data_IF_440308234590
#
_entry.id   IF_440308234590
#
_cell.length_a   1.000
_cell.length_b   1.000
_cell.length_c   1.000
_cell.angle_alpha   90.00
_cell.angle_beta   90.00
_cell.angle_gamma   90.00
#
_symmetry.space_group_name_H-M   'P 1'
#
loop_
_entity.id
_entity.type
_entity.pdbx_description
1 polymer ?
#
# COMPACT_ATOMS: atom_id res chain seq x y z
N UNK A 1 -16.09 31.61 -11.46
CA UNK A 1 -15.15 33.15 -10.76
C UNK A 1 -15.61 31.81 -9.48
N UNK A 2 -14.40 30.64 -9.32
CA UNK A 2 -14.25 29.85 -8.28
C UNK A 2 -13.86 30.40 -7.16
N UNK A 3 -15.09 30.97 -6.09
CA UNK A 3 -14.90 31.78 -4.71
C UNK A 3 -14.46 30.40 -4.01
N UNK A 4 -13.30 30.56 -3.06
CA UNK A 4 -12.30 29.83 -1.85
C UNK A 4 -13.02 30.24 -1.10
N UNK A 5 -13.17 29.22 -0.20
CA UNK A 5 -13.67 29.57 1.50
C UNK A 5 -12.41 29.26 2.55
N UNK A 6 -11.79 30.46 3.09
CA UNK A 6 -10.50 29.68 4.34
C UNK A 6 -10.99 28.69 5.03
N UNK A 7 -9.27 27.84 5.63
CA UNK A 7 -9.77 26.96 6.37
C UNK A 7 -11.21 27.33 7.77
N UNK A 8 -10.79 28.38 8.31
CA UNK A 8 -11.12 28.85 9.54
C UNK A 8 -13.10 29.33 8.85
N UNK A 9 -12.77 29.73 8.06
CA UNK A 9 -14.63 29.93 7.43
C UNK A 9 -15.21 29.10 7.39
N UNK A 10 -15.03 27.53 6.64
CA UNK A 10 -15.11 26.58 7.04
C UNK A 10 -15.60 25.27 8.34
N UNK A 11 -14.74 25.74 9.23
CA UNK A 11 -15.19 25.23 10.59
C UNK A 11 -16.01 26.18 11.24
N UNK A 12 -16.65 27.27 10.93
CA UNK A 12 -17.01 27.84 11.36
C UNK A 12 -18.80 27.67 10.33
N UNK A 13 -18.48 27.77 9.47
CA UNK A 13 -19.72 26.64 8.60
C UNK A 13 -20.69 25.68 8.93
N UNK A 14 -19.87 24.70 9.30
CA UNK A 14 -19.76 23.64 9.39
C UNK A 14 -20.63 23.23 10.74
N UNK A 15 -20.12 24.28 11.80
CA UNK A 15 -20.60 24.40 13.34
C UNK A 15 -21.89 25.33 13.42
N UNK A 16 -21.61 26.18 12.49
CA UNK A 16 -23.58 26.24 12.71
C UNK A 16 -24.72 25.54 11.51
N UNK A 17 -24.27 24.38 11.12
CA UNK A 17 -25.04 23.52 10.47
C UNK A 17 -24.90 22.39 11.15
N UNK A 18 -24.53 22.38 12.75
CA UNK A 18 -24.20 21.10 13.88
C UNK A 18 -23.27 20.22 13.15
N UNK A 19 -22.08 20.32 12.65
CA UNK A 19 -21.10 19.26 11.86
C UNK A 19 -19.57 19.57 12.37
N UNK A 20 -19.02 19.05 12.05
CA UNK A 20 -17.74 18.52 12.24
C UNK A 20 -16.62 17.62 11.61
N UNK A 21 -15.89 18.57 11.04
CA UNK A 21 -14.81 18.05 10.04
C UNK A 21 -13.91 16.76 10.66
N UNK A 22 -14.73 15.53 9.25
CA UNK A 22 -13.92 14.58 9.92
C UNK A 22 -12.34 13.54 8.70
N UNK A 23 -12.42 14.49 7.75
CA UNK A 23 -11.33 14.62 7.52
C UNK A 23 -10.14 15.45 8.26
N UNK A 24 -8.84 14.88 7.57
CA UNK A 24 -8.08 15.88 8.20
C UNK A 24 -7.67 17.39 7.29
N UNK A 25 -7.49 18.24 8.50
CA UNK A 25 -7.33 19.88 7.50
C UNK A 25 -6.62 19.83 6.51
N UNK A 26 -6.05 20.37 5.25
CA UNK A 26 -5.57 20.63 4.57
C UNK A 26 -5.43 22.25 4.05
N UNK A 27 -4.52 22.90 5.03
CA UNK A 27 -4.08 24.22 5.16
C UNK A 27 -4.05 24.75 3.90
N UNK A 28 -3.01 23.65 2.93
CA UNK A 28 -2.55 24.33 1.53
C UNK A 28 -3.57 24.82 0.31
N UNK A 29 -4.75 24.69 0.54
CA UNK A 29 -5.84 24.45 0.10
C UNK A 29 -7.39 24.99 0.42
N UNK A 30 -7.56 25.83 0.31
CA UNK A 30 -9.19 26.60 0.21
C UNK A 30 -9.85 25.65 -0.31
N UNK A 31 -11.29 25.44 0.18
CA UNK A 31 -12.02 24.85 0.29
C UNK A 31 -13.04 25.24 -1.46
N UNK A 32 -13.27 24.84 -2.16
CA UNK A 32 -14.43 24.86 -3.07
C UNK A 32 -15.68 24.50 -3.11
N UNK A 33 -16.65 25.10 -3.25
CA UNK A 33 -17.91 25.38 -3.03
C UNK A 33 -18.72 23.98 -2.95
N UNK A 34 -18.32 23.88 -4.36
CA UNK A 34 -19.15 22.55 -5.28
C UNK A 34 -17.90 21.35 -4.36
N UNK A 35 -16.92 21.56 -3.98
CA UNK A 35 -15.80 20.46 -3.53
C UNK A 35 -16.78 19.44 -2.56
N UNK A 36 -16.93 18.27 -2.30
CA UNK A 36 -17.32 17.76 -1.34
C UNK A 36 -16.25 17.37 -0.04
N UNK A 37 -16.63 17.66 1.02
CA UNK A 37 -16.26 17.60 2.66
C UNK A 37 -16.63 16.55 3.75
N UNK A 38 -15.69 15.49 3.96
CA UNK A 38 -15.91 14.57 4.61
C UNK A 38 -16.18 15.10 6.19
N UNK A 39 -17.35 15.56 6.35
CA UNK A 39 -18.32 15.50 7.56
C UNK A 39 -18.82 14.54 8.61
N UNK A 40 -18.62 15.12 9.97
CA UNK A 40 -20.01 14.27 10.89
C UNK A 40 -20.65 15.06 11.52
N UNK A 41 -22.33 14.72 11.59
CA UNK A 41 -23.16 15.38 12.45
C UNK A 41 -23.10 14.89 13.77
N UNK A 42 -23.01 16.29 14.64
CA UNK A 42 -22.95 16.42 15.90
C UNK A 42 -23.71 15.34 17.14
N UNK A 43 -25.29 15.75 16.18
CA UNK A 43 -26.29 15.56 16.76
C UNK A 43 -26.42 13.65 16.67
N UNK A 44 -25.93 13.05 15.69
CA UNK A 44 -26.48 11.61 15.24
C UNK A 44 -25.10 10.72 14.98
N UNK A 45 -23.92 11.44 15.12
CA UNK A 45 -22.80 10.48 15.11
C UNK A 45 -22.36 9.85 13.52
N UNK A 46 -23.64 10.62 12.06
CA UNK A 46 -23.45 10.15 11.31
C UNK A 46 -22.31 10.97 10.17
N UNK A 47 -21.56 10.00 9.48
CA UNK A 47 -20.91 10.90 8.52
C UNK A 47 -20.96 10.93 7.54
N UNK A 48 -20.55 11.80 6.23
CA UNK A 48 -21.03 11.83 4.99
C UNK A 48 -20.24 12.92 4.62
N UNK A 49 -20.50 13.31 3.08
CA UNK A 49 -19.52 13.94 2.25
C UNK A 49 -20.90 15.42 2.26
N UNK A 50 -20.82 16.21 2.41
CA UNK A 50 -21.49 17.74 1.94
C UNK A 50 -20.67 18.57 1.37
N UNK A 51 -21.35 19.00 0.06
CA UNK A 51 -20.80 20.47 -0.05
C UNK A 51 -20.76 21.79 0.29
N UNK A 52 -19.76 22.60 0.32
CA UNK A 52 -20.14 23.87 1.13
C UNK A 52 -21.35 24.48 0.93
N UNK A 53 -21.44 24.62 -0.70
CA UNK A 53 -23.20 25.23 -0.81
C UNK A 53 -23.81 24.64 -0.67
N UNK A 54 -24.31 23.39 -0.05
CA UNK A 54 -25.19 22.25 0.45
C UNK A 54 -25.62 22.81 1.60
N UNK A 55 -24.33 22.95 2.71
CA UNK A 55 -24.65 23.19 4.12
C UNK A 55 -24.87 24.91 3.76
N UNK A 56 -24.41 25.41 3.40
CA UNK A 56 -25.14 26.97 3.08
C UNK A 56 -26.32 27.30 2.78
N UNK A 57 -26.95 26.79 2.07
CA UNK A 57 -28.23 27.02 1.31
C UNK A 57 -28.95 26.20 2.69
N UNK A 58 -28.76 24.91 3.51
CA UNK A 58 -29.71 24.65 4.01
C UNK A 58 -29.83 25.24 5.76
N UNK A 59 -28.92 25.66 5.62
CA UNK A 59 -28.48 26.04 7.37
C UNK A 59 -29.58 27.94 6.86
N UNK A 60 -28.79 27.75 5.89
CA UNK A 60 -30.20 29.82 5.60
C UNK A 60 -31.46 29.05 5.39
N UNK A 61 -31.98 27.97 5.22
CA UNK A 61 -33.48 27.59 4.71
C UNK A 61 -34.21 27.13 6.76
N UNK A 62 -32.86 26.98 7.20
CA UNK A 62 -33.21 26.30 8.78
C UNK A 62 -33.76 25.17 8.49
N UNK A 63 -33.52 24.40 8.00
CA UNK A 63 -33.20 22.55 7.44
C UNK A 63 -32.32 22.01 8.27
N UNK A 64 -32.35 20.66 8.61
CA UNK A 64 -31.26 19.59 9.39
C UNK A 64 -29.96 19.57 8.22
N UNK A 65 -28.75 20.42 8.35
CA UNK A 65 -28.11 19.98 6.69
C UNK A 65 -27.54 18.32 6.79
N UNK A 66 -28.02 17.39 8.48
CA UNK A 66 -27.58 15.83 7.93
C UNK A 66 -28.76 15.13 7.64
N UNK A 67 -28.93 15.04 6.52
CA UNK A 67 -30.03 14.30 6.03
C UNK A 67 -30.53 13.00 6.88
N UNK A 68 -29.58 12.16 7.54
CA UNK A 68 -29.71 11.69 8.84
C UNK A 68 -31.02 12.08 9.59
N UNK A 69 -30.95 13.31 10.39
CA UNK A 69 -31.55 13.94 11.07
C UNK A 69 -33.00 14.61 10.53
N UNK A 70 -32.62 14.94 9.36
CA UNK A 70 -33.76 15.54 8.47
C UNK A 70 -34.80 14.51 8.29
N UNK A 71 -34.28 13.28 7.59
CA UNK A 71 -35.80 12.08 7.52
C UNK A 71 -35.80 11.39 9.09
N UNK A 72 -35.16 10.99 9.76
CA UNK A 72 -35.40 10.86 11.33
C UNK A 72 -36.45 11.93 11.54
N UNK A 73 -36.72 13.12 11.52
CA UNK A 73 -37.75 14.34 11.79
C UNK A 73 -38.91 14.12 10.97
N UNK A 74 -38.68 13.69 9.70
CA UNK A 74 -39.95 13.63 8.78
C UNK A 74 -40.00 11.88 9.47
N UNK A 75 -39.76 11.12 9.47
CA UNK A 75 -40.38 9.78 9.99
C UNK A 75 -41.44 10.06 11.60
N UNK A 76 -40.87 11.45 12.39
CA UNK A 76 -41.51 11.42 13.38
C UNK A 76 -42.83 12.29 13.36
N UNK A 77 -42.48 12.82 12.22
CA UNK A 77 -43.62 13.52 11.73
C UNK A 77 -44.59 13.66 10.68
N UNK A 78 -44.08 12.57 9.88
CA UNK A 78 -45.46 12.10 8.67
C UNK A 78 -46.84 11.50 8.90
N UNK A 79 -46.33 10.92 10.06
CA UNK A 79 -48.39 10.25 11.31
C UNK A 79 -49.32 11.56 11.07
N UNK A 80 -48.70 12.63 11.67
CA UNK A 80 -49.68 13.70 11.82
C UNK A 80 -50.09 14.31 10.49
N UNK A 81 -48.95 14.50 9.45
CA UNK A 81 -49.21 14.74 7.88
C UNK A 81 -50.29 14.03 7.30
N UNK A 82 -50.27 13.25 7.54
CA UNK A 82 -51.11 12.13 6.66
C UNK A 82 -52.34 11.57 7.68
N UNK A 83 -52.63 11.94 8.49
CA UNK A 83 -53.88 11.46 9.41
C UNK A 83 -53.75 9.95 10.20
N UNK A 84 -52.96 9.34 10.26
CA UNK A 84 -52.17 7.91 10.66
C UNK A 84 -52.18 8.29 11.97
N UNK A 85 -52.92 6.55 12.62
CA UNK A 85 -52.90 7.18 14.00
C UNK A 85 -51.02 6.76 14.31
N UNK A 86 -51.13 7.28 15.43
CA UNK A 86 -49.90 7.19 16.11
C UNK A 86 -49.15 5.53 16.79
N UNK A 87 -48.17 5.14 16.04
CA UNK A 87 -48.05 4.13 16.14
C UNK A 87 -47.16 4.75 17.41
N UNK A 88 -47.38 4.66 18.69
CA UNK A 88 -46.45 4.41 20.18
C UNK A 88 -45.15 4.07 19.87
N UNK A 89 -44.08 4.67 19.75
CA UNK A 89 -42.62 4.06 20.33
C UNK A 89 -42.89 3.74 21.65
N UNK A 90 -43.62 2.51 21.87
CA UNK A 90 -43.62 1.97 23.11
C UNK A 90 -41.79 1.65 23.01
N UNK A 91 -41.25 1.57 23.12
CA UNK A 91 -40.18 1.39 23.80
C UNK A 91 -38.94 1.79 24.03
N UNK A 92 -38.49 2.28 24.81
CA UNK A 92 -36.82 2.91 25.49
C UNK A 92 -36.70 1.96 26.39
N UNK A 93 -37.08 0.54 26.26
CA UNK A 93 -36.61 -0.23 27.38
C UNK A 93 -36.60 -1.54 26.99
N UNK A 94 -36.56 -1.56 25.27
CA UNK A 94 -36.01 -2.82 25.06
C UNK A 94 -34.88 -3.21 23.87
N UNK A 95 -34.10 -2.43 24.06
CA UNK A 95 -32.59 -2.48 23.75
C UNK A 95 -31.82 -3.89 23.59
N UNK A 96 -32.35 -4.71 24.99
CA UNK A 96 -31.97 -6.31 24.78
C UNK A 96 -32.75 -7.21 24.79
N UNK A 97 -33.94 -6.78 23.56
CA UNK A 97 -34.99 -7.97 22.65
C UNK A 97 -34.34 -8.52 21.59
N UNK A 98 -34.32 -9.97 22.25
CA UNK A 98 -33.15 -10.61 21.00
C UNK A 98 -33.90 -10.99 19.80
N UNK A 99 -35.37 -10.97 19.66
CA UNK A 99 -36.18 -10.72 18.45
C UNK A 99 -36.36 -9.63 17.75
N UNK A 100 -35.85 -8.44 18.57
CA UNK A 100 -35.76 -7.18 17.78
C UNK A 100 -34.29 -7.25 17.15
N UNK A 101 -33.56 -7.11 17.80
CA UNK A 101 -31.62 -7.26 17.44
C UNK A 101 -31.87 -8.96 16.35
N UNK A 102 -32.37 -9.83 16.11
CA UNK A 102 -33.04 -10.60 14.87
C UNK A 102 -33.27 -9.87 13.50
N UNK A 103 -34.76 -9.11 13.70
CA UNK A 103 -35.16 -8.27 12.89
C UNK A 103 -34.58 -6.92 12.02
N UNK A 104 -33.84 -6.36 12.99
CA UNK A 104 -32.56 -5.50 12.57
C UNK A 104 -31.21 -6.77 12.28
N UNK A 105 -30.99 -7.34 12.14
CA UNK A 105 -29.92 -7.83 11.64
C UNK A 105 -30.38 -8.24 10.16
N UNK A 106 -31.76 -8.70 9.80
CA UNK A 106 -32.40 -9.53 9.16
C UNK A 106 -32.47 -8.25 7.72
N UNK A 107 -32.84 -6.44 8.31
CA UNK A 107 -33.08 -5.82 7.88
C UNK A 107 -31.72 -5.21 7.41
N UNK A 108 -30.73 -4.99 8.31
CA UNK A 108 -29.17 -4.98 7.73
C UNK A 108 -28.73 -6.04 6.80
N UNK A 109 -28.82 -6.96 6.68
CA UNK A 109 -28.79 -8.07 5.27
C UNK A 109 -29.70 -7.81 3.98
N UNK A 110 -30.78 -7.12 4.30
CA UNK A 110 -32.09 -6.86 3.38
C UNK A 110 -31.37 -5.27 2.40
N UNK A 111 -31.17 -4.81 3.32
CA UNK A 111 -30.27 -3.38 3.08
C UNK A 111 -29.14 -3.81 2.54
N UNK A 112 -27.91 -4.22 3.01
CA UNK A 112 -26.86 -4.71 2.15
C UNK A 112 -26.99 -5.53 0.46
N UNK A 113 -28.33 -6.51 0.32
CA UNK A 113 -28.21 -6.53 -1.36
C UNK A 113 -28.70 -5.47 -1.56
N UNK A 114 -29.87 -4.60 -1.18
CA UNK A 114 -30.24 -3.33 -2.13
C UNK A 114 -29.03 -2.36 -2.48
N UNK A 115 -28.09 -2.38 -1.48
CA UNK A 115 -26.88 -1.12 -1.86
C UNK A 115 -26.20 -1.69 -2.82
N UNK A 116 -25.61 -3.47 -2.86
CA UNK A 116 -24.53 -4.07 -3.78
C UNK A 116 -25.70 -4.17 -5.23
N UNK A 117 -27.11 -4.27 -5.15
CA UNK A 117 -27.23 -4.03 -6.58
C UNK A 117 -27.03 -2.86 -7.25
N UNK A 118 -26.83 -1.55 -6.34
CA UNK A 118 -26.80 -0.55 -6.84
C UNK A 118 -24.56 -0.13 -6.82
N UNK A 119 -24.18 -0.81 -6.74
CA UNK A 119 -22.49 -0.40 -6.57
C UNK A 119 -22.37 0.61 -5.50
N UNK A 120 -22.97 0.20 -4.07
CA UNK A 120 -22.67 0.54 -2.96
C UNK A 120 -22.46 -0.07 -2.29
N UNK A 121 -21.72 0.15 -1.06
CA UNK A 121 -20.86 -0.20 0.24
C UNK A 121 -22.10 0.23 1.60
N UNK A 122 -22.84 -0.83 2.21
CA UNK A 122 -23.74 0.15 3.13
C UNK A 122 -22.76 0.50 4.51
N UNK A 123 -22.77 1.32 4.83
CA UNK A 123 -22.13 2.04 6.25
C UNK A 123 -22.49 1.79 7.04
N UNK A 124 -23.65 1.64 7.15
CA UNK A 124 -24.18 1.95 9.00
C UNK A 124 -26.16 1.88 7.88
N UNK A 125 -27.37 1.04 8.95
CA UNK A 125 -28.64 0.77 8.79
C UNK A 125 -29.06 1.83 10.35
N UNK A 126 -29.01 3.54 9.60
CA UNK A 126 -29.48 4.38 10.95
C UNK A 126 -30.87 4.38 11.33
N UNK A 127 -31.74 3.98 10.67
CA UNK A 127 -32.94 3.75 11.27
C UNK A 127 -33.71 2.48 10.66
N UNK A 128 -34.37 1.51 10.92
CA UNK A 128 -34.92 0.57 10.37
C UNK A 128 -36.47 0.09 10.70
N UNK A 129 -36.95 1.13 11.08
CA UNK A 129 -38.33 1.47 11.40
C UNK A 129 -39.46 1.02 10.89
N UNK A 130 -40.64 1.53 11.22
CA UNK A 130 -41.76 0.53 10.65
C UNK A 130 -42.04 1.54 9.24
N UNK A 131 -41.21 2.62 9.11
CA UNK A 131 -41.70 3.65 7.79
C UNK A 131 -40.49 3.38 6.86
N UNK A 132 -39.75 4.36 6.76
CA UNK A 132 -38.57 4.78 5.74
C UNK A 132 -37.13 4.49 6.30
N UNK A 133 -36.92 3.08 5.85
CA UNK A 133 -35.32 2.96 6.12
C UNK A 133 -34.37 4.31 5.82
N UNK A 134 -33.69 4.45 6.94
CA UNK A 134 -32.02 5.55 6.78
C UNK A 134 -31.32 4.42 6.70
N UNK A 135 -30.27 4.66 5.84
CA UNK A 135 -29.27 4.30 5.72
C UNK A 135 -27.95 5.28 5.28
N UNK A 136 -26.75 4.70 5.87
CA UNK A 136 -25.69 5.39 5.47
C UNK A 136 -24.95 4.20 4.11
N UNK A 137 -24.70 4.88 2.81
CA UNK A 137 -24.28 4.25 1.80
C UNK A 137 -22.68 5.02 1.19
N UNK A 138 -21.71 4.10 1.06
CA UNK A 138 -20.78 4.45 0.31
C UNK A 138 -20.27 4.01 -1.08
N UNK A 139 -20.30 4.67 -1.68
CA UNK A 139 -20.37 4.26 -3.44
C UNK A 139 -18.85 3.59 -3.38
N UNK A 140 -19.22 2.68 -4.42
CA UNK A 140 -17.59 1.72 -4.40
C UNK A 140 -16.59 2.08 -5.25
N UNK A 141 -17.49 3.28 -6.76
CA UNK A 141 -16.74 3.57 -7.12
C UNK A 141 -16.06 5.09 -7.43
N UNK A 142 -16.95 5.83 -6.48
CA UNK A 142 -16.20 7.34 -6.33
C UNK A 142 -16.30 7.78 -4.63
N UNK A 143 -16.01 6.48 -3.42
CA UNK A 143 -15.72 6.88 -2.40
C UNK A 143 -17.04 7.73 -1.58
N UNK A 144 -17.93 8.30 -2.73
CA UNK A 144 -18.43 9.48 -2.10
C UNK A 144 -19.41 8.69 -1.23
N UNK A 145 -19.37 9.00 0.16
CA UNK A 145 -20.61 8.83 1.73
C UNK A 145 -21.84 9.45 1.81
N UNK A 146 -23.13 8.84 1.82
CA UNK A 146 -24.09 9.95 1.86
C UNK A 146 -25.21 9.32 2.71
N UNK A 147 -25.99 9.75 3.65
CA UNK A 147 -27.02 9.44 4.42
C UNK A 147 -28.55 9.66 3.55
N UNK A 148 -28.90 8.61 3.47
CA UNK A 148 -30.67 8.61 2.20
C UNK A 148 -31.41 7.66 2.86
N UNK A 149 -32.58 7.64 2.09
CA UNK A 149 -33.64 6.61 2.34
C UNK A 149 -33.29 5.41 1.80
N UNK A 150 -33.42 4.26 1.95
CA UNK A 150 -33.40 2.76 1.00
C UNK A 150 -33.86 3.04 -0.11
N UNK A 151 -35.18 3.50 0.13
CA UNK A 151 -36.27 4.02 -1.21
C UNK A 151 -35.86 4.68 -2.35
N UNK A 152 -34.91 5.98 -1.88
CA UNK A 152 -34.35 6.72 -2.83
C UNK A 152 -33.07 6.29 -3.25
N UNK A 153 -32.71 5.06 -3.06
CA UNK A 153 -31.50 4.46 -3.43
C UNK A 153 -31.41 4.46 -4.85
N UNK A 154 -31.20 5.29 -6.12
CA UNK A 154 -30.82 5.93 -7.07
C UNK A 154 -28.93 5.39 -7.48
N UNK A 155 -28.79 5.26 -8.46
CA UNK A 155 -27.41 5.18 -9.30
C UNK A 155 -26.57 6.31 -8.38
N UNK A 156 -25.23 6.75 -8.04
CA UNK A 156 -24.38 7.51 -7.63
C UNK A 156 -24.39 8.38 -8.84
N UNK A 157 -24.36 9.84 -8.77
CA UNK A 157 -23.99 10.74 -10.03
C UNK A 157 -22.52 10.69 -10.16
N UNK A 158 -22.16 9.88 -9.46
CA UNK A 158 -20.51 9.59 -10.61
C UNK A 158 -20.95 8.45 -11.83
N UNK A 159 -22.39 8.24 -11.86
CA UNK A 159 -22.67 7.62 -13.69
C UNK A 159 -22.11 5.66 -13.38
N UNK A 160 -21.43 5.37 -12.19
CA UNK A 160 -21.14 4.14 -11.62
C UNK A 160 -19.94 3.89 -12.71
N UNK A 161 -19.73 2.77 -12.85
CA UNK A 161 -18.18 2.76 -13.62
C UNK A 161 -18.14 3.50 -14.89
N UNK A 162 -18.84 4.52 -15.25
CA UNK A 162 -18.69 5.25 -16.30
C UNK A 162 -18.60 6.73 -15.78
N UNK A 163 -18.24 7.42 -14.88
CA UNK A 163 -17.83 8.33 -14.24
C UNK A 163 -17.00 8.51 -13.09
N UNK A 164 -15.91 7.97 -13.51
CA UNK A 164 -14.76 8.40 -13.45
C UNK A 164 -14.33 7.12 -14.39
N UNK A 165 -13.43 7.67 -16.16
CA UNK A 165 -12.98 6.65 -16.42
C UNK A 165 -11.71 6.36 -15.56
N UNK A 166 -11.40 4.99 -15.13
CA UNK A 166 -9.83 4.98 -15.16
C UNK A 166 -9.29 5.22 -16.08
N UNK A 167 -7.68 6.27 -15.31
CA UNK A 167 -7.09 6.60 -16.19
C UNK A 167 -6.43 5.59 -17.25
N UNK A 168 -7.03 6.57 -18.59
CA UNK A 168 -6.81 5.53 -19.90
C UNK A 168 -5.29 5.15 -19.56
N UNK A 169 -4.80 4.24 -20.01
CA UNK A 169 -3.33 4.01 -19.95
C UNK A 169 -2.20 4.84 -21.14
N UNK A 170 -3.30 5.44 -21.74
CA UNK A 170 -2.96 6.92 -22.87
C UNK A 170 -2.68 7.98 -22.70
N UNK A 171 -3.83 8.10 -21.14
CA UNK A 171 -3.86 9.54 -20.13
C UNK A 171 -3.12 9.52 -19.40
N UNK A 172 -1.54 9.14 -19.52
CA UNK A 172 -1.08 9.15 -18.22
C UNK A 172 -0.41 10.65 -17.87
N UNK A 173 -0.68 11.12 -16.50
CA UNK A 173 0.18 11.97 -16.23
C UNK A 173 1.74 12.37 -16.43
N UNK A 174 2.20 11.26 -16.40
CA UNK A 174 4.01 11.52 -16.82
C UNK A 174 4.16 9.79 -17.86
N UNK A 175 4.29 10.01 -18.82
CA UNK A 175 4.92 9.05 -20.21
C UNK A 175 6.62 9.06 -19.94
N UNK A 176 6.50 7.59 -19.59
CA UNK A 176 7.95 7.03 -19.08
C UNK A 176 8.19 5.96 -20.14
N UNK A 177 9.37 6.03 -20.96
CA UNK A 177 10.13 4.82 -21.45
C UNK A 177 10.69 3.90 -20.24
N UNK A 178 9.99 2.48 -20.42
CA UNK A 178 10.55 1.45 -19.65
C UNK A 178 10.13 0.10 -20.76
N UNK A 179 11.20 -0.82 -20.26
CA UNK A 179 11.77 -2.13 -20.72
C UNK A 179 10.47 -3.09 -20.24
N UNK A 180 9.79 -3.56 -21.12
CA UNK A 180 8.61 -4.50 -20.92
C UNK A 180 8.97 -5.79 -20.34
N UNK A 181 8.43 -6.63 -19.18
CA UNK A 181 8.83 -8.13 -18.90
C UNK A 181 8.54 -8.82 -19.86
N UNK A 182 9.48 -9.67 -19.74
CA UNK A 182 8.80 -10.92 -20.88
C UNK A 182 7.85 -11.28 -20.23
N UNK A 183 6.62 -11.59 -21.41
CA UNK A 183 5.46 -12.40 -21.45
C UNK A 183 5.21 -14.02 -21.03
N UNK A 184 6.12 -14.54 -21.39
CA UNK A 184 6.50 -16.13 -21.17
C UNK A 184 6.58 -16.30 -19.75
N UNK A 185 6.68 -15.78 -18.53
CA UNK A 185 6.35 -16.19 -17.19
C UNK A 185 8.11 -16.46 -16.96
N UNK A 186 9.07 -16.34 -17.66
CA UNK A 186 10.69 -16.49 -17.77
C UNK A 186 11.71 -15.94 -16.11
N UNK A 187 10.65 -15.10 -16.11
CA UNK A 187 11.42 -13.94 -14.89
C UNK A 187 9.95 -13.18 -13.78
N UNK A 188 10.14 -13.11 -12.90
CA UNK A 188 9.20 -12.93 -11.91
C UNK A 188 9.05 -11.33 -12.12
N UNK A 189 8.01 -10.79 -11.39
CA UNK A 189 7.88 -9.47 -11.00
C UNK A 189 8.89 -8.34 -10.65
N UNK A 190 10.23 -9.05 -9.92
CA UNK A 190 11.01 -8.15 -9.59
C UNK A 190 12.18 -8.57 -10.46
N UNK A 191 11.97 -9.15 -11.60
CA UNK A 191 12.91 -9.35 -12.50
C UNK A 191 13.69 -10.21 -12.67
N UNK A 192 13.61 -11.52 -11.82
CA UNK A 192 14.59 -12.12 -11.24
C UNK A 192 14.18 -13.88 -12.04
N UNK A 193 15.05 -14.64 -12.56
CA UNK A 193 14.25 -15.64 -13.77
C UNK A 193 13.83 -16.75 -12.34
N UNK A 194 12.76 -17.23 -13.29
CA UNK A 194 12.18 -18.06 -12.74
C UNK A 194 12.66 -19.35 -12.53
N UNK A 195 13.46 -20.01 -13.28
CA UNK A 195 14.67 -21.06 -13.52
C UNK A 195 15.11 -20.93 -11.84
N UNK A 196 15.07 -22.53 -11.02
CA UNK A 196 16.35 -22.61 -10.34
C UNK A 196 17.68 -22.83 -10.73
N UNK A 197 17.69 -23.24 -12.37
CA UNK A 197 19.18 -23.05 -13.07
C UNK A 197 19.56 -21.70 -13.08
N UNK A 198 19.11 -20.75 -13.16
CA UNK A 198 19.35 -19.68 -13.06
C UNK A 198 19.65 -18.78 -12.34
N UNK A 199 19.54 -19.49 -11.33
CA UNK A 199 19.81 -18.86 -9.57
C UNK A 199 21.07 -18.33 -9.67
N UNK A 200 21.40 -16.93 -9.59
CA UNK A 200 22.34 -15.98 -9.24
C UNK A 200 23.02 -16.14 -7.66
N UNK A 201 21.76 -16.74 -7.07
CA UNK A 201 22.76 -16.68 -5.66
C UNK A 201 23.41 -17.65 -4.79
N UNK A 202 23.96 -18.40 -5.51
CA UNK A 202 24.96 -19.60 -5.55
C UNK A 202 24.20 -20.96 -4.24
N UNK A 203 22.96 -20.90 -4.88
CA UNK A 203 21.83 -21.95 -4.06
C UNK A 203 22.35 -23.26 -4.70
N UNK A 204 22.80 -23.12 -6.24
CA UNK A 204 23.20 -24.83 -6.77
C UNK A 204 24.50 -25.24 -6.36
N UNK A 205 25.20 -24.93 -5.37
CA UNK A 205 26.52 -25.14 -5.16
C UNK A 205 25.82 -25.97 -3.73
N UNK A 206 24.53 -25.68 -3.12
CA UNK A 206 24.21 -26.68 -2.23
C UNK A 206 23.32 -28.14 -2.78
N UNK A 207 23.13 -28.21 -4.60
CA UNK A 207 21.86 -29.13 -4.34
C UNK A 207 22.79 -30.40 -4.79
N UNK A 208 21.80 -31.49 -3.75
CA UNK A 208 22.42 -32.78 -3.70
C UNK A 208 21.76 -33.51 -4.92
N UNK A 209 22.93 -33.53 -6.57
CA UNK A 209 22.27 -34.25 -7.69
C UNK A 209 22.11 -35.63 -7.39
N UNK A 210 22.64 -37.03 -6.68
CA UNK A 210 23.01 -38.15 -6.55
C UNK A 210 21.40 -38.49 -5.83
N UNK A 211 20.76 -37.70 -4.84
CA UNK A 211 19.67 -37.72 -4.12
C UNK A 211 18.43 -37.11 -4.82
N UNK A 212 18.69 -36.22 -5.28
CA UNK A 212 17.40 -35.82 -6.28
C UNK A 212 17.46 -36.24 -7.20
N UNK A 213 18.05 -37.24 -8.05
CA UNK A 213 17.45 -37.49 -9.53
C UNK A 213 16.75 -38.66 -9.56
N UNK A 214 15.64 -38.36 -10.39
CA UNK A 214 16.35 -38.04 -11.59
C UNK A 214 15.54 -36.46 -11.80
N UNK A 215 14.85 -35.97 -10.33
CA UNK A 215 14.90 -34.59 -10.39
C UNK A 215 16.07 -33.69 -10.74
N UNK A 216 15.96 -32.70 -11.70
CA UNK A 216 16.70 -31.40 -11.97
C UNK A 216 16.81 -30.17 -12.00
N UNK A 217 17.19 -29.19 -11.64
CA UNK A 217 17.07 -27.70 -11.19
C UNK A 217 16.02 -27.26 -12.34
N UNK A 218 16.42 -27.64 -13.61
CA UNK A 218 15.68 -26.95 -14.77
C UNK A 218 14.26 -27.28 -14.61
N UNK A 219 13.43 -28.16 -14.11
CA UNK A 219 12.40 -28.64 -13.80
C UNK A 219 11.61 -27.98 -12.68
N UNK A 220 12.44 -26.59 -12.05
CA UNK A 220 11.93 -26.30 -10.75
C UNK A 220 12.18 -25.03 -10.86
N UNK A 221 11.53 -24.25 -10.25
CA UNK A 221 11.09 -22.69 -10.46
C UNK A 221 12.20 -22.26 -8.71
N UNK A 222 12.32 -20.99 -8.88
CA UNK A 222 13.30 -20.39 -7.43
C UNK A 222 11.94 -20.56 -6.33
N UNK A 223 10.85 -19.99 -6.46
CA UNK A 223 9.97 -19.59 -5.79
C UNK A 223 8.77 -21.48 -5.63
N UNK A 224 9.25 -22.58 -5.82
CA UNK A 224 8.96 -23.60 -5.40
C UNK A 224 9.52 -24.11 -3.51
N UNK A 225 7.98 -24.54 -3.35
CA UNK A 225 7.93 -25.23 -1.85
C UNK A 225 8.39 -26.34 -1.66
N UNK A 226 8.68 -27.12 -2.87
CA UNK A 226 9.21 -28.15 -2.93
C UNK A 226 10.12 -28.58 -1.67
N UNK A 227 9.86 -29.83 -1.27
CA UNK A 227 11.16 -30.29 -0.47
C UNK A 227 11.96 -31.22 -1.14
N UNK A 228 13.65 -30.67 -1.45
CA UNK A 228 14.39 -31.24 -2.15
C UNK A 228 15.66 -31.73 -0.96
N UNK A 229 16.54 -32.52 -1.58
CA UNK A 229 17.90 -32.63 -0.93
C UNK A 229 18.78 -31.45 -0.99
N UNK A 230 19.73 -31.60 0.12
CA UNK A 230 20.78 -30.06 -0.03
C UNK A 230 21.81 -31.25 0.42
N UNK A 231 22.61 -30.24 0.19
CA UNK A 231 24.16 -30.81 0.57
C UNK A 231 25.25 -28.98 0.80
N UNK A 232 25.34 -28.97 2.62
CA UNK A 232 26.12 -27.76 2.82
C UNK A 232 27.50 -28.11 1.89
N UNK A 233 27.77 -27.18 1.50
CA UNK A 233 29.45 -27.30 0.97
C UNK A 233 30.46 -26.99 2.24
N UNK A 234 29.82 -26.30 3.11
CA UNK A 234 31.08 -26.55 4.64
C UNK A 234 30.75 -27.60 5.79
N UNK A 235 30.05 -28.82 5.74
CA UNK A 235 29.97 -29.95 7.16
C UNK A 235 29.80 -30.51 6.19
N UNK A 236 29.16 -30.80 4.53
CA UNK A 236 28.77 -32.68 3.87
C UNK A 236 27.78 -32.89 4.16
N UNK A 237 26.79 -32.04 5.35
CA UNK A 237 25.46 -32.73 5.76
C UNK A 237 24.64 -32.83 4.91
N UNK A 238 23.54 -33.87 4.98
CA UNK A 238 22.64 -33.85 3.65
C UNK A 238 21.68 -34.00 4.17
N UNK A 239 20.76 -32.93 4.04
CA UNK A 239 19.17 -32.37 4.59
C UNK A 239 18.33 -32.16 3.18
N UNK A 240 17.08 -32.15 4.17
CA UNK A 240 15.99 -31.76 3.19
C UNK A 240 15.42 -30.13 3.58
N UNK A 241 15.24 -29.40 2.79
CA UNK A 241 14.62 -28.39 2.70
C UNK A 241 13.56 -27.88 1.40
N UNK A 242 12.82 -26.78 1.34
CA UNK A 242 11.97 -26.43 0.52
C UNK A 242 12.80 -25.76 -0.40
N UNK A 243 12.65 -25.26 -1.74
CA UNK A 243 13.79 -24.75 -2.78
C UNK A 243 13.27 -23.41 -3.06
N UNK A 244 12.44 -22.46 -2.28
CA UNK A 244 12.35 -20.89 -2.15
C UNK A 244 12.92 -20.60 -0.93
N UNK A 245 13.27 -21.52 -0.05
CA UNK A 245 14.36 -20.87 1.21
C UNK A 245 14.85 -21.52 1.26
N UNK A 246 15.80 -21.97 0.31
CA UNK A 246 17.54 -22.33 -0.06
C UNK A 246 17.90 -21.41 -1.21
N UNK A 247 16.76 -20.85 -2.13
CA UNK A 247 17.43 -19.68 -2.95
C UNK A 247 17.50 -18.24 -2.68
N UNK A 248 16.54 -17.82 -1.48
CA UNK A 248 16.80 -16.60 -0.72
C UNK A 248 17.74 -16.72 0.63
N UNK A 249 18.36 -17.57 1.27
CA UNK A 249 19.35 -17.76 1.85
C UNK A 249 19.21 -18.78 2.23
N UNK A 250 20.57 -19.60 1.66
CA UNK A 250 21.11 -21.54 2.71
C UNK A 250 21.40 -20.62 3.55
N UNK A 251 21.43 -21.89 4.26
CA UNK A 251 21.37 -22.55 5.52
C UNK A 251 21.55 -23.22 6.08
N UNK A 252 22.18 -24.21 6.59
CA UNK A 252 22.88 -25.56 7.19
C UNK A 252 21.93 -25.63 8.86
N UNK A 253 21.18 -26.46 8.56
CA UNK A 253 20.63 -26.64 9.98
C UNK A 253 21.53 -27.03 11.19
N UNK A 254 23.17 -27.71 10.88
CA UNK A 254 23.78 -28.16 12.09
C UNK A 254 24.77 -26.31 12.10
N UNK A 255 25.43 -26.31 10.96
CA UNK A 255 26.18 -24.76 11.24
C UNK A 255 25.21 -24.03 11.83
N UNK A 256 24.24 -23.58 11.56
CA UNK A 256 23.51 -22.84 12.56
C UNK A 256 23.20 -23.00 13.67
N UNK A 257 22.98 -23.96 14.26
CA UNK A 257 22.91 -24.43 15.39
C UNK A 257 24.67 -24.42 15.99
N UNK A 258 25.65 -24.71 15.64
CA UNK A 258 27.22 -24.52 15.77
C UNK A 258 27.20 -23.01 16.08
N UNK A 259 26.79 -21.84 14.97
CA UNK A 259 26.86 -20.64 14.53
C UNK A 259 25.95 -20.16 16.53
N UNK A 260 24.89 -20.30 16.45
CA UNK A 260 24.03 -19.83 17.87
C UNK A 260 24.43 -20.40 19.13
N UNK A 261 25.44 -21.53 19.25
CA UNK A 261 26.01 -22.08 20.43
C UNK A 261 27.19 -21.27 20.30
N UNK A 262 28.17 -20.92 19.67
CA UNK A 262 29.28 -20.00 19.61
C UNK A 262 29.18 -18.46 20.09
N UNK A 263 27.64 -17.51 19.19
CA UNK A 263 27.52 -16.54 19.78
C UNK A 263 26.82 -16.68 21.36
N UNK A 264 26.47 -17.64 21.91
CA UNK A 264 25.59 -18.08 23.16
C UNK A 264 26.87 -17.95 24.10
N UNK A 265 28.43 -18.65 24.22
CA UNK A 265 29.38 -18.63 24.49
C UNK A 265 30.19 -17.24 24.58
N UNK A 266 30.34 -16.64 23.47
CA UNK A 266 30.84 -15.22 23.34
C UNK A 266 30.04 -14.57 24.05
N UNK A 267 28.66 -14.33 23.91
CA UNK A 267 28.11 -13.27 25.01
C UNK A 267 27.98 -13.70 26.41
N UNK A 268 28.31 -14.77 26.84
CA UNK A 268 28.27 -15.16 28.33
C UNK A 268 29.92 -14.94 28.82
N UNK A 269 30.76 -15.12 27.78
CA UNK A 269 32.21 -14.29 28.13
C UNK A 269 32.33 -12.89 28.22
N UNK A 270 31.78 -12.55 26.91
CA UNK A 270 31.62 -10.94 27.55
C UNK A 270 30.96 -10.70 28.41
N UNK A 271 29.75 -11.16 29.22
CA UNK A 271 29.57 -10.39 30.45
C UNK A 271 30.34 -9.79 31.72
N UNK A 272 30.96 -11.09 31.76
CA UNK A 272 31.91 -10.64 32.85
C UNK A 272 32.96 -10.23 32.28
N UNK A 273 33.50 -9.51 31.26
CA UNK A 273 34.62 -8.44 31.11
C UNK A 273 34.60 -7.04 30.66
N UNK A 274 35.53 -6.29 30.91
CA UNK A 274 34.97 -4.84 31.13
C UNK A 274 35.88 -4.44 29.82
N UNK A 275 35.82 -3.05 29.24
CA UNK A 275 36.53 -2.62 28.10
C UNK A 275 37.89 -3.04 28.17
N UNK A 276 38.79 -2.35 29.79
CA UNK A 276 39.75 -2.45 29.81
C UNK A 276 40.89 -4.66 29.13
N UNK A 277 39.47 -4.98 29.31
CA UNK A 277 40.10 -6.33 28.74
C UNK A 277 40.21 -6.66 27.32
N UNK A 278 39.85 -5.55 26.51
CA UNK A 278 40.32 -5.47 24.86
C UNK A 278 41.05 -4.10 24.69
N UNK A 279 42.54 -4.87 24.49
CA UNK A 279 43.58 -3.86 24.14
C UNK A 279 43.20 -2.97 22.82
N UNK A 280 42.65 -3.51 21.85
CA UNK A 280 42.17 -2.20 21.10
C UNK A 280 41.12 -1.42 21.61
N UNK A 281 40.09 -1.87 21.91
CA UNK A 281 39.03 -0.76 22.63
C UNK A 281 39.71 -0.23 24.12
N UNK A 282 40.45 -0.55 24.47
CA UNK A 282 41.40 0.45 25.53
C UNK A 282 42.33 1.26 24.80
N UNK A 283 42.84 1.05 24.14
CA UNK A 283 43.62 1.91 23.08
C UNK A 283 43.15 3.30 22.42
N UNK A 284 41.76 2.82 22.05
CA UNK A 284 40.50 3.53 21.21
C UNK A 284 39.78 4.08 22.40
N UNK A 285 40.00 4.09 23.55
CA UNK A 285 39.04 4.96 24.93
C UNK A 285 39.67 6.30 24.82
N UNK A 286 38.19 7.06 24.57
CA UNK A 286 38.06 8.24 24.64
C UNK A 286 37.40 9.29 25.30
N UNK A 287 36.84 8.30 26.48
CA UNK A 287 35.49 8.70 27.41
C UNK A 287 36.54 8.86 28.86
N UNK A 288 35.54 9.70 29.62
CA UNK A 288 35.90 10.13 30.76
C UNK A 288 35.71 8.99 31.84
N UNK A 289 34.75 8.36 31.80
CA UNK A 289 34.28 7.37 32.69
C UNK A 289 35.54 6.00 32.60
N UNK A 290 36.05 5.24 33.91
CA UNK A 290 37.01 4.90 34.05
C UNK A 290 36.40 3.50 33.20
N UNK A 291 37.27 2.93 32.45
CA UNK A 291 37.30 1.35 30.99
C UNK A 291 37.13 0.27 31.87
N UNK A 292 37.72 0.72 33.09
CA UNK A 292 37.37 -0.91 33.75
C UNK A 292 36.19 -0.95 34.48
N UNK A 293 35.40 -0.22 34.77
CA UNK A 293 33.78 -0.19 35.56
C UNK A 293 33.22 -0.34 34.22
N UNK A 294 33.14 -0.18 32.87
CA UNK A 294 32.58 -0.35 32.10
C UNK A 294 32.18 -1.66 31.44
N UNK A 295 30.79 -2.31 31.61
CA UNK A 295 31.03 -3.73 31.05
C UNK A 295 30.63 -3.49 29.24
N UNK A 296 32.03 -4.90 28.53
CA UNK A 296 31.70 -5.00 27.46
C UNK A 296 30.67 -5.48 27.18
N UNK A 297 29.37 -5.98 27.51
CA UNK A 297 28.18 -5.58 26.68
C UNK A 297 27.17 -4.69 27.20
N UNK A 298 27.81 -3.23 27.65
CA UNK A 298 26.89 -2.25 27.93
C UNK A 298 26.37 -1.93 26.76
N UNK A 299 24.88 -1.21 26.72
CA UNK A 299 24.60 -0.99 25.58
C UNK A 299 24.79 0.50 25.08
N UNK A 300 25.39 1.42 26.17
CA UNK A 300 25.14 3.08 26.17
C UNK A 300 26.57 2.62 25.37
N UNK A 301 26.43 4.70 24.86
CA UNK A 301 27.20 4.53 23.84
C UNK A 301 28.82 5.36 24.48
N UNK A 302 29.63 5.69 24.27
CA UNK A 302 30.81 5.60 24.96
C UNK A 302 31.38 6.58 23.61
N UNK A 303 32.36 7.66 23.61
CA UNK A 303 33.36 8.26 23.52
C UNK A 303 34.42 7.29 23.08
N UNK A 304 34.60 7.05 21.73
CA UNK A 304 36.33 6.32 21.26
C UNK A 304 36.82 6.97 20.01
N UNK A 305 38.26 7.30 20.18
CA UNK A 305 38.95 7.72 19.25
C UNK A 305 39.68 6.49 18.07
N UNK A 306 39.54 7.01 16.77
CA UNK A 306 40.20 6.04 16.05
C UNK A 306 41.39 6.51 15.37
N UNK A 307 42.25 5.35 14.72
CA UNK A 307 43.26 5.80 14.07
C UNK A 307 43.12 6.93 13.01
N UNK A 308 42.27 7.17 12.60
CA UNK A 308 42.24 8.51 11.36
C UNK A 308 41.70 9.66 12.47
N UNK A 309 41.46 9.74 13.58
CA UNK A 309 41.12 10.90 14.37
C UNK A 309 39.88 11.24 14.76
N UNK A 310 38.99 10.25 14.15
CA UNK A 310 37.79 10.31 14.23
C UNK A 310 37.06 10.04 15.56
N UNK A 311 36.17 10.73 16.27
CA UNK A 311 35.79 10.76 17.55
C UNK A 311 34.31 10.02 17.76
N UNK A 312 33.65 9.11 17.30
CA UNK A 312 32.73 8.31 17.37
C UNK A 312 32.07 8.30 18.56
N UNK A 313 30.53 8.61 19.09
CA UNK A 313 29.65 7.90 19.95
C UNK A 313 29.44 6.21 19.59
N UNK A 314 29.67 5.45 20.04
CA UNK A 314 29.51 3.79 20.15
C UNK A 314 28.98 2.82 21.08
N UNK A 315 28.27 1.63 21.62
CA UNK A 315 28.63 0.69 22.13
C UNK A 315 29.69 0.15 22.14
N UNK A 316 30.54 -0.05 23.40
CA UNK A 316 31.75 -0.76 23.41
C UNK A 316 32.01 -2.08 21.81
N UNK A 317 30.97 -3.43 22.29
CA UNK A 317 30.88 -4.32 21.28
C UNK A 317 30.46 -3.70 19.63
N UNK A 318 29.76 -2.80 19.29
CA UNK A 318 29.51 -1.89 17.89
C UNK A 318 30.81 -1.18 17.28
N UNK A 319 32.10 -1.04 18.33
CA UNK A 319 33.04 -0.26 18.49
C UNK A 319 34.10 -1.55 17.74
N UNK A 320 34.09 -2.83 18.75
CA UNK A 320 34.73 -3.96 18.35
C UNK A 320 34.74 -4.43 17.25
N UNK A 321 33.51 -4.79 17.05
CA UNK A 321 32.63 -6.29 15.72
C UNK A 321 32.62 -5.39 14.73
N UNK A 322 32.57 -4.09 14.22
CA UNK A 322 32.53 -3.47 12.76
C UNK A 322 33.37 -2.39 12.87
N UNK A 323 34.18 -1.24 13.93
CA UNK A 323 35.35 -0.76 13.83
C UNK A 323 34.23 0.82 13.96
N UNK A 324 35.19 2.17 13.82
CA UNK A 324 34.53 3.29 13.67
C UNK A 324 33.77 3.27 13.11
N UNK A 325 32.53 3.96 12.96
CA UNK A 325 31.22 4.30 12.37
C UNK A 325 31.58 5.19 10.87
N UNK A 326 32.38 6.13 11.02
CA UNK A 326 33.03 7.19 10.27
C UNK A 326 33.95 6.47 8.57
N UNK A 327 34.82 5.73 9.52
CA UNK A 327 35.62 4.83 9.05
C UNK A 327 34.89 4.13 7.87
N UNK A 328 33.48 3.35 8.73
CA UNK A 328 33.18 2.16 7.93
C UNK A 328 32.02 2.69 6.68
N UNK A 329 31.57 4.30 7.34
CA UNK A 329 30.87 5.02 6.31
C UNK A 329 31.13 5.88 5.10
N UNK A 330 32.85 5.72 4.86
CA UNK A 330 33.84 6.37 4.18
C UNK A 330 34.23 5.34 3.26
N UNK A 331 34.25 3.79 3.41
CA UNK A 331 34.41 2.61 2.75
C UNK A 331 33.68 1.84 2.21
N UNK A 332 32.57 2.45 3.11
CA UNK A 332 31.23 2.07 1.88
C UNK A 332 30.71 2.80 1.33
N UNK A 333 30.94 4.24 1.11
CA UNK A 333 30.94 5.09 -0.42
C UNK A 333 31.70 4.80 -1.49
N UNK A 334 32.86 4.19 -0.77
CA UNK A 334 33.65 4.38 -2.00
C UNK A 334 33.84 3.04 -2.85
N UNK A 335 32.50 2.58 -2.31
CA UNK A 335 32.31 0.92 -2.65
C UNK A 335 31.73 0.95 -4.17
N UNK A 336 32.58 0.41 -5.02
CA UNK A 336 32.04 0.54 -6.64
C UNK A 336 30.81 -0.23 -6.81
N UNK A 337 30.68 -1.34 -6.21
CA UNK A 337 29.64 -2.24 -5.87
C UNK A 337 27.87 -1.92 -5.43
N UNK A 338 28.20 0.02 -4.87
CA UNK A 338 26.95 0.50 -4.76
C UNK A 338 25.84 0.10 -5.85
N UNK A 339 24.90 0.10 -5.72
CA UNK A 339 23.31 -0.12 -6.09
C UNK A 339 22.41 1.09 -5.65
N UNK A 340 21.92 2.04 -6.49
CA UNK A 340 21.00 3.03 -6.12
C UNK A 340 19.71 2.84 -6.47
N UNK A 341 18.72 3.94 -6.24
CA UNK A 341 16.90 3.61 -5.76
C UNK A 341 16.81 3.16 -7.99
N UNK A 342 18.12 3.94 -8.73
CA UNK A 342 17.37 3.67 -10.21
C UNK A 342 17.60 1.74 -10.45
N UNK A 343 18.23 1.70 -10.00
CA UNK A 343 18.50 -0.01 -10.27
C UNK A 343 17.84 -0.84 -9.32
N UNK A 344 17.87 -0.61 -7.83
CA UNK A 344 16.67 -1.37 -7.07
C UNK A 344 15.47 -1.39 -7.38
N UNK A 345 14.63 -0.21 -7.94
CA UNK A 345 13.69 0.27 -7.79
C UNK A 345 13.08 1.82 -9.02
N UNK A 346 13.31 0.86 -10.62
CA UNK A 346 13.17 1.98 -11.66
C UNK A 346 11.65 2.64 -11.06
N UNK A 347 10.60 2.46 -11.13
CA UNK A 347 9.32 2.34 -10.86
C UNK A 347 9.40 3.77 -10.44
N UNK A 348 10.02 3.83 -8.74
CA UNK A 348 9.88 4.66 -7.43
C UNK A 348 10.98 6.18 -8.51
N UNK A 349 12.19 5.42 -9.02
CA UNK A 349 13.10 6.75 -9.58
C UNK A 349 12.51 6.95 -10.54
N UNK A 350 11.35 6.62 -11.54
CA UNK A 350 10.88 7.12 -12.57
C UNK A 350 9.19 8.61 -11.57
N UNK A 351 8.77 8.47 -10.81
CA UNK A 351 8.32 8.85 -10.05
C UNK A 351 9.22 9.99 -8.93
N UNK A 352 10.68 9.77 -9.30
CA UNK A 352 11.38 11.84 -8.93
C UNK A 352 11.10 12.24 -9.39
N UNK A 353 11.11 13.56 -8.43
CA UNK A 353 11.45 15.05 -9.20
C UNK A 353 12.18 15.73 -8.24
N UNK A 354 12.33 16.36 -7.50
CA UNK A 354 13.41 16.85 -6.85
C UNK A 354 13.58 16.82 -5.34
N UNK A 355 15.15 16.70 -4.89
CA UNK A 355 15.22 16.62 -3.54
C UNK A 355 14.58 17.80 -2.77
N UNK A 356 14.33 18.30 -1.34
CA UNK A 356 13.93 19.55 -0.96
C UNK A 356 15.47 19.78 -0.34
N UNK A 357 15.44 21.15 -0.67
CA UNK A 357 16.90 21.87 -0.12
C UNK A 357 17.92 21.64 -0.70
N UNK A 358 17.54 21.01 -2.09
CA UNK A 358 18.82 20.93 -3.26
C UNK A 358 18.75 21.84 -4.35
N UNK A 359 19.10 22.77 -4.39
CA UNK A 359 18.46 23.93 -5.67
C UNK A 359 19.49 23.63 -6.81
N UNK A 360 20.64 22.74 -6.58
CA UNK A 360 21.75 22.77 -7.55
C UNK A 360 21.51 20.66 -8.01
N UNK A 361 20.73 20.17 -7.49
CA UNK A 361 20.25 18.90 -7.99
C UNK A 361 20.97 17.88 -8.34
N UNK A 362 22.06 18.08 -7.00
CA UNK A 362 23.14 17.04 -6.64
C UNK A 362 22.30 15.70 -6.90
N UNK A 363 21.22 15.55 -6.30
CA UNK A 363 20.62 14.46 -5.48
C UNK A 363 19.85 13.69 -6.61
N UNK A 364 20.37 12.54 -7.25
CA UNK A 364 19.48 11.91 -8.34
C UNK A 364 19.15 10.26 -7.94
N UNK A 365 17.98 10.00 -8.43
CA UNK A 365 17.86 8.11 -8.29
C UNK A 365 19.13 7.06 -8.41
N UNK A 366 19.96 8.45 -9.40
CA UNK A 366 21.27 7.33 -9.80
C UNK A 366 22.33 7.35 -8.12
N UNK A 367 22.31 8.62 -7.10
CA UNK A 367 23.35 8.34 -6.65
C UNK A 367 22.57 8.19 -4.81
N UNK A 368 21.52 8.35 -5.15
CA UNK A 368 20.64 8.07 -3.73
C UNK A 368 20.15 6.72 -3.21
N UNK A 369 20.61 6.09 -2.13
CA UNK A 369 20.01 4.51 -1.99
C UNK A 369 18.46 4.57 -1.98
N UNK A 370 17.88 3.37 -2.09
CA UNK A 370 16.34 3.40 -1.18
C UNK A 370 16.19 3.63 -0.11
N UNK A 371 17.04 3.29 1.11
CA UNK A 371 17.32 3.64 2.30
C UNK A 371 17.46 4.78 3.25
N UNK A 372 17.77 5.88 1.70
CA UNK A 372 17.85 7.08 2.15
C UNK A 372 16.60 7.83 3.05
N UNK A 373 16.78 8.96 4.13
CA UNK A 373 16.23 10.29 4.78
C UNK A 373 15.56 11.14 4.10
N UNK A 374 16.52 11.44 3.17
CA UNK A 374 16.72 12.89 2.47
C UNK A 374 14.70 12.92 1.68
N UNK A 375 14.26 13.91 2.34
CA UNK A 375 12.96 14.30 1.54
C UNK A 375 12.74 14.46 0.39
N UNK A 376 11.76 13.58 -0.36
CA UNK A 376 12.18 14.54 -2.10
C UNK A 376 10.67 14.26 -2.04
N UNK A 377 10.42 15.10 -3.24
CA UNK A 377 9.22 15.33 -3.91
C UNK A 377 8.89 14.22 -4.88
N UNK A 378 7.74 13.63 -4.85
CA UNK A 378 7.42 12.73 -5.75
C UNK A 378 6.03 13.17 -7.19
N UNK A 379 6.06 12.75 -8.03
CA UNK A 379 5.00 12.68 -8.46
C UNK A 379 4.57 11.28 -9.35
N UNK A 380 2.96 10.96 -8.99
CA UNK A 380 2.19 9.99 -9.61
C UNK A 380 2.52 9.87 -11.12
N UNK A 381 3.25 8.76 -11.80
CA UNK A 381 3.18 8.86 -12.89
C UNK A 381 1.75 8.64 -13.35
N UNK A 382 0.73 8.11 -12.84
CA UNK A 382 -0.88 7.59 -13.13
C UNK A 382 -2.12 9.23 -13.06
N UNK A 383 -1.47 10.10 -12.52
CA UNK A 383 -2.18 10.81 -12.27
C UNK A 383 -1.68 12.19 -11.71
N UNK A 384 -0.29 12.26 -11.76
CA UNK A 384 0.24 13.60 -11.51
C UNK A 384 0.34 13.85 -10.24
N UNK A 385 -0.74 13.78 -9.04
CA UNK A 385 -0.75 14.33 -7.83
C UNK A 385 1.04 13.84 -7.24
N UNK A 386 1.27 15.40 -6.76
CA UNK A 386 2.88 15.69 -6.09
C UNK A 386 2.83 15.34 -4.67
N UNK A 387 3.53 14.92 -4.02
CA UNK A 387 3.46 14.65 -2.38
C UNK A 387 4.96 14.46 -2.16
N UNK A 388 5.40 14.64 -0.54
CA UNK A 388 6.80 14.73 -0.16
C UNK A 388 6.80 13.75 0.90
N UNK A 389 7.70 12.97 1.39
CA UNK A 389 8.30 11.72 1.47
C UNK A 389 9.68 11.32 0.93
N UNK A 390 10.33 10.59 2.65
CA UNK A 390 11.19 9.77 2.28
C UNK A 390 11.52 8.34 1.07
N UNK A 391 13.05 8.24 0.31
CA UNK A 391 12.79 7.00 -0.44
C UNK A 391 12.63 5.64 0.78
N UNK A 392 13.12 5.56 1.62
CA UNK A 392 12.75 4.67 2.73
C UNK A 392 11.55 4.46 2.83
N UNK A 393 10.87 5.11 3.13
CA UNK A 393 9.16 5.60 3.72
C UNK A 393 8.57 4.65 2.65
N UNK A 394 8.59 5.11 0.89
CA UNK A 394 8.51 4.77 -0.14
C UNK A 394 8.78 3.64 -0.59
N UNK A 395 9.83 2.94 -0.35
CA UNK A 395 9.79 1.19 -0.84
C UNK A 395 8.89 0.81 0.66
N UNK A 396 8.31 1.22 1.69
CA UNK A 396 7.55 0.33 2.57
C UNK A 396 6.74 -0.19 1.69
N UNK A 397 5.61 -1.55 1.85
CA UNK A 397 4.58 -1.63 1.24
C UNK A 397 2.88 -1.19 1.73
N UNK A 398 3.22 -0.77 2.67
CA UNK A 398 2.27 0.06 3.01
C UNK A 398 2.03 1.29 2.51
N UNK A 399 3.23 2.40 1.83
CA UNK A 399 3.02 3.07 1.63
C UNK A 399 3.33 2.87 -0.34
N UNK A 400 3.00 1.86 -0.98
CA UNK A 400 3.11 1.56 -2.32
C UNK A 400 1.82 2.64 -3.35
N UNK A 401 1.09 2.87 -2.60
CA UNK A 401 0.21 3.40 -3.21
C UNK A 401 -0.47 4.83 -3.09
N UNK A 402 -0.53 4.90 -4.36
CA UNK A 402 -0.99 6.79 -4.55
C UNK A 402 -1.87 6.96 -3.72
N UNK A 403 -2.35 8.03 -2.53
CA UNK A 403 -3.55 8.33 -1.73
C UNK A 403 -4.44 8.81 -2.74
N UNK A 404 -4.13 9.70 -3.79
CA UNK A 404 -5.16 10.42 -5.28
C UNK A 404 -6.03 9.18 -5.51
N UNK A 405 -4.93 8.48 -6.76
CA UNK A 405 -5.64 7.85 -7.71
C UNK A 405 -5.45 6.28 -7.40
N UNK A 406 -4.59 6.07 -6.11
CA UNK A 406 -4.66 4.46 -5.63
C UNK A 406 -3.47 3.74 -6.45
N UNK A 407 -2.54 4.27 -7.57
CA UNK A 407 -1.45 3.37 -8.49
C UNK A 407 -1.08 2.72 -7.46
N UNK A 408 -0.55 1.45 -7.39
CA UNK A 408 0.44 0.32 -6.33
C UNK A 408 1.86 0.74 -7.43
N UNK A 409 2.72 0.43 -6.72
CA UNK A 409 4.06 0.16 -7.06
C UNK A 409 3.76 -1.34 -7.51
N UNK A 410 4.87 -1.74 -8.58
CA UNK A 410 4.60 -3.07 -9.20
C UNK A 410 3.35 -3.28 -9.97
N UNK A 411 2.42 -2.04 -10.61
CA UNK A 411 1.49 -2.16 -11.03
C UNK A 411 1.79 -2.43 -12.65
N UNK A 412 0.39 -3.55 -13.23
CA UNK A 412 0.31 -3.95 -14.30
C UNK A 412 0.70 -3.10 -15.60
N UNK A 413 0.33 -2.07 -15.29
CA UNK A 413 0.41 -1.13 -16.29
C UNK A 413 2.02 -0.32 -16.33
N UNK A 414 2.82 -0.75 -14.97
CA UNK A 414 4.18 -0.25 -15.17
C UNK A 414 5.08 -1.51 -15.54
N UNK A 415 4.80 -2.88 -15.60
CA UNK A 415 5.46 -4.25 -16.24
C UNK A 415 5.22 -4.21 -17.50
N UNK A 416 3.78 -4.14 -17.76
CA UNK A 416 3.52 -4.54 -19.15
C UNK A 416 2.74 -3.40 -19.60
N UNK A 417 3.09 -2.64 -20.51
CA UNK A 417 3.03 -1.47 -21.07
C UNK A 417 2.26 -1.66 -22.27
N UNK A 418 2.61 -2.67 -23.23
CA UNK A 418 2.02 -2.78 -24.18
C UNK A 418 0.56 -3.44 -24.07
N UNK A 419 0.65 -4.54 -23.23
CA UNK A 419 -0.73 -4.72 -22.75
C UNK A 419 -1.76 -4.06 -22.04
N UNK A 420 -1.38 -3.06 -21.01
CA UNK A 420 -2.16 -2.41 -21.09
C UNK A 420 -3.05 -0.87 -21.67
N UNK A 421 -2.11 -1.02 -22.72
CA UNK A 421 -2.60 0.23 -24.17
C UNK A 421 -4.03 -1.03 -24.66
N UNK A 422 -4.14 -2.44 -24.29
CA UNK A 422 -5.15 -3.11 -24.91
C UNK A 422 -6.26 -3.24 -23.88
N UNK A 423 -5.69 -2.52 -22.52
CA UNK A 423 -6.91 -2.58 -21.46
C UNK A 423 -8.08 -1.89 -22.11
N UNK A 424 -9.00 -2.32 -21.16
CA UNK A 424 -10.61 -1.66 -21.80
C UNK A 424 -10.85 -0.65 -21.09
N UNK A 425 -11.37 0.93 -21.13
CA UNK A 425 -11.96 1.67 -20.49
C UNK A 425 -12.98 1.92 -19.15
N UNK A 426 -13.46 0.35 -19.83
CA UNK A 426 -14.57 0.53 -19.20
C UNK A 426 -14.67 -0.69 -18.32
N UNK A 427 -13.26 -1.24 -17.91
CA UNK A 427 -13.32 -1.99 -16.52
C UNK A 427 -12.92 -0.88 -15.35
N UNK A 428 -13.90 -1.56 -14.41
CA UNK A 428 -13.84 -0.89 -13.06
C UNK A 428 -12.89 -0.41 -12.42
N UNK A 429 -11.69 -0.83 -12.90
CA UNK A 429 -9.89 -0.14 -12.19
C UNK A 429 -8.96 -0.14 -13.74
N UNK A 430 -8.58 0.89 -13.00
CA UNK A 430 -7.23 1.13 -14.10
C UNK A 430 -6.21 0.00 -13.78
N UNK A 431 -5.41 -0.37 -14.95
CA UNK A 431 -4.41 -1.02 -14.69
C UNK A 431 -3.09 -0.58 -13.85
N UNK A 432 -3.17 0.91 -13.96
CA UNK A 432 -2.39 1.07 -12.63
C UNK A 432 -2.63 1.04 -10.87
N UNK A 433 -4.30 0.44 -10.83
CA UNK A 433 -4.48 0.15 -9.63
C UNK A 433 -4.43 -1.42 -9.15
N UNK A 434 -3.87 -2.25 -10.05
CA UNK A 434 -3.24 -3.66 -9.98
C UNK A 434 -2.23 -3.93 -9.97
N UNK A 435 -1.97 -5.51 -9.64
CA UNK A 435 -0.44 -6.03 -9.85
C UNK A 435 -0.56 -7.10 -11.04
N UNK A 436 0.20 -7.50 -11.98
CA UNK A 436 0.28 -8.87 -12.11
C UNK A 436 -0.17 -10.18 -12.00
N UNK A 437 0.27 -10.44 -10.65
CA UNK A 437 -0.50 -11.80 -9.53
C UNK A 437 -1.52 -11.27 -8.95
N UNK A 438 -2.13 -9.90 -9.03
CA UNK A 438 -3.52 -9.29 -8.35
C UNK A 438 -4.89 -9.86 -8.58
N UNK A 439 -5.47 -10.72 -7.50
CA UNK A 439 -6.61 -10.86 -7.88
C UNK A 439 -7.51 -9.85 -7.77
N UNK A 440 -8.18 -9.95 -9.19
CA UNK A 440 -9.47 -8.98 -9.11
C UNK A 440 -10.84 -9.77 -9.02
N UNK A 441 -11.82 -9.43 -8.59
CA UNK A 441 -13.11 -9.89 -8.19
C UNK A 441 -14.00 -10.16 -9.50
N UNK A 442 -13.45 -9.22 -10.56
CA UNK A 442 -14.27 -9.00 -11.71
C UNK A 442 -12.85 -9.86 -12.98
N UNK A 443 -13.60 -10.22 -13.73
CA UNK A 443 -12.65 -10.80 -15.26
C UNK A 443 -12.47 -9.49 -15.93
N UNK A 444 -10.81 -8.98 -16.14
CA UNK A 444 -10.87 -8.08 -17.35
C UNK A 444 -11.79 -8.43 -18.57
N UNK A 445 -11.81 -6.97 -19.22
CA UNK A 445 -12.25 -6.62 -20.83
C UNK A 445 -10.73 -5.85 -21.16
N UNK A 446 -10.73 -6.30 -22.28
CA UNK A 446 -9.71 -6.34 -23.32
C UNK A 446 -10.45 -5.66 -24.77
N UNK A 447 -9.53 -4.82 -25.15
CA UNK A 447 -9.97 -3.80 -26.42
C UNK A 447 -8.27 -3.89 -27.70
N UNK A 448 -8.93 -4.87 -28.49
CA UNK A 448 -8.16 -4.49 -29.68
C UNK A 448 -7.43 -2.87 -30.33
N UNK A 449 -5.91 -3.14 -30.30
CA UNK A 449 -5.19 -1.53 -30.39
C UNK A 449 -5.76 -2.07 -32.13
N UNK A 450 -5.79 -2.58 -32.84
CA UNK A 450 -5.80 -2.61 -34.36
C UNK A 450 -7.57 -2.13 -34.60
N UNK A 451 -8.10 -2.87 -33.78
CA UNK A 451 -9.93 -2.40 -33.73
C UNK A 451 -10.46 -2.16 -32.80
N UNK A 452 -11.47 -1.56 -32.30
CA UNK A 452 -12.07 -0.90 -31.18
C UNK A 452 -12.99 -1.65 -31.14
N UNK A 453 -13.90 -2.69 -32.00
CA UNK A 453 -15.20 -3.32 -32.22
C UNK A 453 -14.50 -4.94 -31.30
N UNK A 454 -13.16 -5.01 -31.48
CA UNK A 454 -12.82 -6.75 -30.86
C UNK A 454 -12.58 -6.71 -29.63
N UNK A 455 -13.47 -6.60 -28.55
CA UNK A 455 -13.54 -6.49 -27.03
C UNK A 455 -13.62 -8.33 -26.51
N UNK A 456 -12.72 -8.53 -25.95
CA UNK A 456 -13.11 -9.68 -25.28
C UNK A 456 -12.32 -10.22 -23.78
N UNK A 457 -12.85 -10.72 -23.25
CA UNK A 457 -12.90 -11.28 -21.45
C UNK A 457 -11.68 -12.37 -21.14
N UNK A 458 -10.47 -11.92 -20.50
CA UNK A 458 -9.63 -12.70 -19.70
C UNK A 458 -8.83 -12.03 -18.46
N UNK A 459 -8.31 -13.04 -17.67
CA UNK A 459 -7.42 -12.83 -16.75
C UNK A 459 -5.78 -11.95 -16.95
N UNK A 460 -5.39 -11.31 -16.09
CA UNK A 460 -4.51 -10.86 -16.53
C UNK A 460 -2.79 -12.17 -16.39
N UNK A 461 -3.16 -12.74 -15.48
CA UNK A 461 -2.13 -13.68 -15.55
C UNK A 461 -2.29 -14.47 -16.87
N UNK A 462 -3.45 -15.13 -17.45
CA UNK A 462 -3.92 -15.83 -18.81
C UNK A 462 -3.22 -14.60 -19.99
N UNK A 463 -3.75 -13.39 -19.97
CA UNK A 463 -2.89 -12.18 -21.06
C UNK A 463 -1.77 -11.95 -21.04
N UNK A 464 -0.72 -12.25 -19.80
CA UNK A 464 0.68 -12.35 -19.85
C UNK A 464 1.27 -13.65 -20.70
N UNK A 465 1.35 -14.67 -20.21
CA UNK A 465 1.29 -16.03 -20.37
C UNK A 465 1.41 -16.22 -21.95
N UNK A 466 -0.39 -15.86 -22.30
CA UNK A 466 -0.69 -16.53 -23.66
C UNK A 466 -1.18 -14.73 -24.36
N UNK A 467 0.20 -14.07 -24.29
CA UNK A 467 0.20 -12.75 -25.58
C UNK A 467 0.29 -12.93 -27.32
N UNK A 468 -0.84 -14.00 -27.43
CA UNK A 468 -1.06 -14.12 -28.91
C UNK A 468 -2.11 -13.33 -29.27
N UNK A 469 -1.97 -12.05 -28.87
CA UNK A 469 -2.88 -10.61 -29.41
C UNK A 469 -4.45 -10.90 -29.03
N UNK A 470 -4.63 -10.28 -30.08
CA UNK A 470 -6.71 -10.48 -29.98
C UNK A 470 -6.93 -11.59 -31.07
N UNK A 471 -7.64 -12.09 -30.02
CA UNK A 471 -8.17 -13.77 -30.57
C UNK A 471 -8.73 -13.46 -31.90
N UNK A 472 -9.87 -12.03 -31.88
CA UNK A 472 -10.59 -12.11 -33.67
C UNK A 472 -9.53 -12.03 -34.49
N UNK A 473 -8.46 -11.43 -34.03
CA UNK A 473 -7.66 -11.28 -35.62
C UNK A 473 -6.76 -12.22 -35.67
N UNK A 474 -6.35 -13.09 -34.97
CA UNK A 474 -6.32 -14.43 -35.05
C UNK A 474 -6.90 -15.58 -36.04
N UNK A 475 -8.00 -15.26 -35.76
CA UNK A 475 -8.74 -16.36 -36.86
C UNK A 475 -9.35 -15.99 -37.85
N UNK A 476 -9.09 -14.65 -38.23
CA UNK A 476 -9.32 -13.65 -39.26
C UNK A 476 -7.97 -14.33 -40.30
N UNK A 477 -6.59 -14.32 -39.76
CA UNK A 477 -4.71 -14.84 -40.25
C UNK A 477 -4.98 -16.23 -40.78
N UNK A 478 -5.96 -17.03 -40.21
CA UNK A 478 -6.00 -18.46 -40.35
C UNK A 478 -6.87 -18.88 -41.73
N UNK A 479 -7.62 -18.41 -42.42
CA UNK A 479 -8.93 -18.28 -43.19
C UNK A 479 -8.16 -18.18 -44.67
#
# INVERSE_FOLDING_TARGET
MTTYTSGEGIAELLTCAGLRMAESPNPARGYVREDYLFAQCVMCGVEAHYKPRYIMQKTHEGEPTCRACYWRAWNRDAPMMYGQPEISRQNEAYADDPLLAYEHERNVRRAQKRVEERDYELVELVDDGPREWIIVTRCINCGKQEARRLHDLGRCACGGPHAQEGVLYADTARQVKREEMPHDGSVYENGEHASLAACASGCLEWWDSKRNAPLTPETLTRRSQRNVWWICPECHLSFVAPVYWMTWRPSCPECEQVQRLRFSIDREERRHQSIADYPDLLAAWDDEINPFDVPMTDYRSYRFVCPAGHHPRQTPSSYLDNGCRHCRAARTQANPRQVYLRQTNPELAAEWVRVIGDAEGRYTPDNVKESSRRKVVWSCLACGHEWTTTPRERGLRINNRCKNCGKVLGSFAWKYPSLAEEWDPRNPTSPWNTTPAGRLTFKPRWICSRNPDHRWEMSITSRIKHSKGCPFCAERSAG
#
